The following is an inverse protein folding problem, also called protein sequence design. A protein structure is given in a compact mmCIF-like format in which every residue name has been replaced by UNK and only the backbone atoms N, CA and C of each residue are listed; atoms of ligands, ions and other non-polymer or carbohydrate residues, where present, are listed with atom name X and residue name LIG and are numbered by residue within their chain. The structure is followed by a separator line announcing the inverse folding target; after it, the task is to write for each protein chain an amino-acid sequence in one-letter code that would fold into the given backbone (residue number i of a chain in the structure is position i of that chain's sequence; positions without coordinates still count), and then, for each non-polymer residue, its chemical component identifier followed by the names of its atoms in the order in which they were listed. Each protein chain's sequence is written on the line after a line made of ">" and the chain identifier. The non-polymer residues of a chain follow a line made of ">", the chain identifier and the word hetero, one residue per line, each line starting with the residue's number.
data_IF_048642481968
#
_entry.id   IF_048642481968
#
_cell.length_a   1.000
_cell.length_b   1.000
_cell.length_c   1.000
_cell.angle_alpha   90.00
_cell.angle_beta   90.00
_cell.angle_gamma   90.00
#
_symmetry.space_group_name_H-M   'P 1'
#
loop_
_entity.id
_entity.type
_entity.pdbx_description
1 polymer ?
#
# COMPACT_ATOMS: atom_id res chain seq x y z
N UNK A 1 5.29 13.43 40.85
CA UNK A 1 5.35 12.92 40.03
C UNK A 1 3.79 14.18 39.39
N UNK A 2 4.40 14.98 38.31
CA UNK A 2 3.54 15.86 37.79
C UNK A 2 2.77 15.37 36.49
N UNK A 3 1.74 14.98 36.32
CA UNK A 3 0.80 14.43 35.29
C UNK A 3 0.81 14.81 33.83
N UNK A 4 1.47 14.50 33.04
CA UNK A 4 1.63 15.15 31.57
C UNK A 4 0.13 15.13 30.81
N UNK A 5 -0.41 16.36 31.34
CA UNK A 5 -1.78 16.36 30.42
C UNK A 5 -1.46 17.56 29.09
N UNK A 6 -0.45 17.65 28.74
CA UNK A 6 -0.24 18.46 27.47
C UNK A 6 -0.03 17.55 26.26
N UNK A 7 -1.33 17.16 25.10
CA UNK A 7 -1.47 17.01 23.68
C UNK A 7 -2.68 17.22 23.38
N UNK A 8 -3.17 18.35 23.42
CA UNK A 8 -4.61 19.07 22.75
C UNK A 8 -4.82 19.93 22.20
N UNK A 9 -3.83 21.00 22.18
CA UNK A 9 -3.90 22.10 21.56
C UNK A 9 -3.70 22.66 20.85
N UNK A 10 -3.27 21.91 19.62
CA UNK A 10 -2.51 23.01 18.37
C UNK A 10 -3.72 23.16 17.33
N UNK A 11 -4.86 23.00 17.45
CA UNK A 11 -5.72 23.03 16.11
C UNK A 11 -6.73 24.34 16.39
N UNK A 12 -7.70 24.40 17.22
CA UNK A 12 -8.16 25.91 16.96
C UNK A 12 -7.92 27.11 17.52
N UNK A 13 -6.52 27.35 18.10
CA UNK A 13 -5.99 28.64 18.71
C UNK A 13 -5.04 28.68 17.06
N UNK A 14 -5.05 28.11 16.15
CA UNK A 14 -4.86 28.12 14.39
C UNK A 14 -5.51 29.23 13.93
N UNK A 15 -6.68 29.62 14.26
CA UNK A 15 -7.77 30.79 13.43
C UNK A 15 -7.58 31.85 14.37
N UNK A 16 -7.05 32.49 15.71
CA UNK A 16 -7.21 33.19 16.59
C UNK A 16 -6.05 34.07 16.34
N UNK A 17 -4.71 34.08 16.02
CA UNK A 17 -3.96 35.15 16.59
C UNK A 17 -2.70 35.06 16.08
N UNK A 18 -2.62 36.06 14.89
CA UNK A 18 -2.07 36.70 13.85
C UNK A 18 -2.61 37.61 13.28
N UNK A 19 -1.75 38.98 13.60
CA UNK A 19 -2.71 40.35 13.11
C UNK A 19 -2.40 40.33 11.46
N UNK A 20 -2.68 41.94 10.84
CA UNK A 20 -3.44 43.00 11.29
C UNK A 20 -4.13 43.38 10.18
N UNK A 21 -5.59 43.29 10.01
CA UNK A 21 -6.46 43.66 9.29
C UNK A 21 -7.44 43.73 9.75
N UNK A 22 -8.35 44.90 9.75
CA UNK A 22 -10.31 44.74 10.04
C UNK A 22 -10.71 43.58 9.05
N UNK A 23 -10.64 43.36 7.70
CA UNK A 23 -10.42 42.62 6.90
C UNK A 23 -10.92 41.30 7.71
N UNK A 24 -9.55 40.31 7.89
CA UNK A 24 -9.27 39.57 8.91
C UNK A 24 -10.40 39.28 9.99
N UNK A 25 -10.81 40.15 10.54
CA UNK A 25 -11.46 40.15 11.63
C UNK A 25 -12.83 40.49 11.48
N UNK A 26 -13.55 41.02 10.57
CA UNK A 26 -14.86 40.65 10.48
C UNK A 26 -14.91 39.58 8.84
N UNK A 27 -13.87 38.87 8.37
CA UNK A 27 -13.80 37.56 8.00
C UNK A 27 -14.11 36.45 9.21
N UNK A 28 -13.50 36.55 10.43
CA UNK A 28 -13.16 35.19 11.33
C UNK A 28 -14.76 35.37 12.02
N UNK A 29 -14.81 37.18 12.20
CA UNK A 29 -16.50 37.39 12.96
C UNK A 29 -17.42 36.11 11.97
N UNK A 30 -17.96 36.37 11.10
CA UNK A 30 -18.70 35.71 10.18
C UNK A 30 -18.11 34.11 10.22
N UNK A 31 -16.85 33.64 10.19
CA UNK A 31 -16.92 32.47 10.32
C UNK A 31 -17.67 31.49 11.66
N UNK A 32 -16.95 32.54 12.80
CA UNK A 32 -17.52 32.15 13.82
C UNK A 32 -19.10 32.09 14.11
N UNK A 33 -19.91 33.19 13.47
CA UNK A 33 -21.29 33.26 13.62
C UNK A 33 -21.87 32.13 12.53
N UNK A 34 -20.93 31.50 11.39
CA UNK A 34 -21.69 30.53 10.60
C UNK A 34 -21.54 29.22 11.61
N UNK A 35 -20.84 29.26 12.27
CA UNK A 35 -20.73 27.52 13.14
C UNK A 35 -22.08 27.60 13.96
N UNK A 36 -22.28 26.50 13.95
CA UNK A 36 -23.18 25.59 15.14
C UNK A 36 -23.07 25.76 16.66
N UNK A 37 -24.33 25.34 17.19
CA UNK A 37 -23.71 25.53 18.77
C UNK A 37 -22.92 24.90 19.22
N UNK A 38 -22.66 23.72 18.89
CA UNK A 38 -21.70 22.53 19.09
C UNK A 38 -20.25 23.17 19.14
N UNK A 39 -19.83 23.39 17.72
CA UNK A 39 -18.76 23.80 17.18
C UNK A 39 -18.27 25.36 17.81
N UNK A 40 -19.11 26.44 18.03
CA UNK A 40 -19.04 27.56 19.27
C UNK A 40 -18.67 26.74 20.80
N UNK A 41 -19.16 25.56 21.24
CA UNK A 41 -18.61 25.66 22.35
C UNK A 41 -17.70 24.67 22.25
N UNK A 42 -16.92 24.17 21.37
CA UNK A 42 -15.70 23.68 21.14
C UNK A 42 -14.78 24.41 20.98
N UNK A 43 -14.73 25.50 20.26
CA UNK A 43 -14.10 26.60 20.41
C UNK A 43 -13.83 27.54 21.65
N UNK A 44 -14.52 27.55 22.14
CA UNK A 44 -15.09 28.11 23.13
C UNK A 44 -14.00 27.08 24.42
N UNK A 45 -14.15 26.21 24.57
CA UNK A 45 -13.19 25.13 25.23
C UNK A 45 -12.23 25.33 24.83
N UNK A 46 -11.84 25.34 23.76
CA UNK A 46 -10.47 25.05 23.00
C UNK A 46 -10.02 26.54 23.46
N UNK A 47 -10.31 27.51 23.91
CA UNK A 47 -9.58 28.91 23.93
C UNK A 47 -9.38 29.03 25.35
N UNK A 48 -10.13 28.41 26.25
CA UNK A 48 -10.36 28.55 27.70
C UNK A 48 -9.24 27.60 27.77
N UNK A 49 -8.81 26.43 27.14
CA UNK A 49 -7.58 25.67 27.21
C UNK A 49 -6.04 26.09 27.01
N UNK A 50 -6.08 27.35 25.86
CA UNK A 50 -5.02 28.09 25.52
C UNK A 50 -4.53 29.11 26.52
N UNK A 51 -6.11 30.12 26.85
CA UNK A 51 -5.84 31.02 28.19
C UNK A 51 -5.23 30.64 29.10
N UNK A 52 -5.57 29.52 29.91
CA UNK A 52 -5.11 28.69 30.77
C UNK A 52 -3.27 28.41 30.74
N UNK A 53 -3.00 28.60 29.17
CA UNK A 53 -1.67 28.14 29.64
C UNK A 53 -0.64 29.59 29.69
N UNK A 54 0.98 29.17 30.48
CA UNK A 54 1.76 30.14 30.73
C UNK A 54 2.13 31.33 29.40
N UNK A 55 2.12 32.23 29.54
CA UNK A 55 2.49 33.59 28.41
C UNK A 55 3.29 33.58 27.62
N UNK A 56 4.70 32.37 28.45
CA UNK A 56 5.74 31.99 27.51
C UNK A 56 5.58 31.36 26.38
N UNK A 57 4.33 30.07 26.61
CA UNK A 57 3.75 29.20 25.51
C UNK A 57 2.89 29.66 24.92
N UNK A 58 1.96 30.49 25.44
CA UNK A 58 1.10 31.19 24.64
C UNK A 58 1.90 31.84 23.34
N UNK A 59 2.84 32.83 23.93
CA UNK A 59 3.58 33.67 22.95
C UNK A 59 4.09 32.26 22.23
N UNK A 60 5.25 31.63 22.07
CA UNK A 60 5.81 30.62 21.26
C UNK A 60 4.76 29.95 20.56
N UNK A 61 3.18 29.53 20.78
CA UNK A 61 2.07 28.95 19.49
C UNK A 61 2.14 30.21 19.28
N UNK A 62 1.97 31.46 19.42
CA UNK A 62 1.58 32.44 17.94
C UNK A 62 2.87 32.57 16.93
N UNK A 63 3.85 32.85 17.85
CA UNK A 63 4.96 32.88 17.09
C UNK A 63 5.41 31.84 16.04
N UNK A 64 4.57 30.29 16.38
CA UNK A 64 4.87 29.02 15.01
C UNK A 64 4.28 28.90 14.13
N UNK A 65 2.84 29.50 14.73
CA UNK A 65 1.77 30.03 13.71
C UNK A 65 2.06 30.83 12.93
N UNK A 66 2.61 32.55 13.19
CA UNK A 66 3.16 32.95 12.25
C UNK A 66 3.94 32.79 11.24
N UNK A 67 4.61 31.76 11.97
CA UNK A 67 6.34 30.91 11.39
C UNK A 67 5.73 30.11 9.91
N UNK A 68 4.33 29.61 9.95
CA UNK A 68 3.91 28.91 9.64
C UNK A 68 2.68 29.15 8.10
N UNK A 69 2.53 30.28 8.55
CA UNK A 69 1.60 31.30 7.80
C UNK A 69 2.61 32.01 6.61
N UNK A 70 3.51 32.40 7.55
CA UNK A 70 4.60 33.17 5.79
C UNK A 70 4.88 32.15 4.97
N UNK A 71 5.28 30.75 5.46
CA UNK A 71 5.50 30.11 4.45
C UNK A 71 4.97 29.86 2.39
N UNK A 72 5.65 29.81 1.62
CA UNK A 72 4.78 29.68 0.15
C UNK A 72 4.02 28.46 0.73
N UNK A 73 3.99 27.47 1.53
CA UNK A 73 3.65 25.99 1.70
C UNK A 73 2.15 25.98 2.41
N UNK A 74 2.13 27.15 3.62
CA UNK A 74 1.71 27.27 4.57
C UNK A 74 0.28 26.02 4.70
N UNK A 75 -0.67 26.04 3.53
CA UNK A 75 -1.82 24.92 3.84
C UNK A 75 -1.60 23.81 3.65
N UNK A 76 0.03 23.39 2.89
CA UNK A 76 0.29 22.44 3.43
C UNK A 76 0.75 21.64 4.34
N UNK A 77 1.42 22.54 5.34
CA UNK A 77 2.22 22.29 6.84
C UNK A 77 0.34 22.27 7.90
N UNK A 78 -0.02 23.38 7.68
CA UNK A 78 -1.28 23.58 8.32
C UNK A 78 -1.98 21.87 8.67
N UNK A 79 -2.48 21.37 6.89
CA UNK A 79 -2.54 19.85 7.05
C UNK A 79 -1.53 18.32 7.52
N UNK A 80 -0.25 18.93 7.52
CA UNK A 80 0.50 18.11 8.21
C UNK A 80 0.27 18.16 9.78
N UNK A 81 0.12 18.86 10.24
CA UNK A 81 0.28 19.50 11.72
C UNK A 81 -1.35 19.06 12.19
N UNK A 82 -2.49 18.73 11.56
CA UNK A 82 -3.79 18.21 11.64
C UNK A 82 -3.74 16.78 11.41
N UNK A 83 -2.80 15.96 11.01
CA UNK A 83 -2.71 14.97 10.61
C UNK A 83 -1.72 14.05 11.82
N UNK A 84 -0.51 15.56 11.84
CA UNK A 84 0.13 14.47 13.32
C UNK A 84 -0.81 14.82 14.38
N UNK A 85 -1.51 15.41 14.73
CA UNK A 85 -2.07 15.97 15.93
C UNK A 85 -3.46 14.32 15.90
N UNK A 86 -3.97 14.48 14.81
CA UNK A 86 -4.81 13.35 14.56
C UNK A 86 -4.41 11.74 15.13
N UNK A 87 -3.43 11.79 14.32
CA UNK A 87 -2.21 10.17 14.36
C UNK A 87 -1.74 10.15 15.89
N UNK A 88 -1.62 11.18 16.51
CA UNK A 88 -1.21 11.41 17.88
C UNK A 88 -2.09 10.77 18.97
N UNK A 89 -3.55 11.06 18.61
CA UNK A 89 -4.83 10.85 19.34
C UNK A 89 -5.26 9.86 19.02
N UNK A 90 -4.43 8.91 18.11
CA UNK A 90 -4.74 7.43 17.72
C UNK A 90 -3.83 6.56 18.91
N UNK A 91 -2.79 7.23 19.25
CA UNK A 91 -1.75 6.39 19.84
C UNK A 91 -2.48 5.91 21.51
N UNK A 92 -2.10 4.86 22.32
CA UNK A 92 -2.35 4.93 23.95
C UNK A 92 -1.68 5.66 24.51
N UNK A 93 -2.26 6.13 25.37
CA UNK A 93 -1.58 7.42 26.34
C UNK A 93 0.01 6.88 26.54
N UNK A 94 0.66 5.92 27.11
CA UNK A 94 1.77 6.25 27.49
C UNK A 94 2.04 5.72 26.33
N UNK A 95 2.43 5.17 24.78
CA UNK A 95 3.23 5.38 23.61
C UNK A 95 3.04 6.95 23.29
N UNK A 96 2.27 8.19 23.17
CA UNK A 96 2.26 9.19 23.15
C UNK A 96 3.29 9.91 23.93
N UNK A 97 2.70 9.62 25.25
CA UNK A 97 3.72 10.37 26.31
C UNK A 97 5.34 10.14 26.36
N UNK A 98 5.47 8.52 25.95
CA UNK A 98 6.67 8.30 25.23
C UNK A 98 7.28 8.69 24.21
N UNK A 99 6.84 9.27 22.79
CA UNK A 99 6.90 9.77 21.65
C UNK A 99 7.34 11.22 21.71
N UNK A 100 6.29 12.15 22.83
CA UNK A 100 6.39 13.11 23.30
C UNK A 100 7.43 13.46 23.91
N UNK A 101 8.53 12.94 24.60
CA UNK A 101 9.18 12.91 25.60
C UNK A 101 10.64 12.38 24.80
N UNK A 102 11.04 12.15 23.81
CA UNK A 102 11.92 11.51 22.93
C UNK A 102 12.77 13.52 22.49
N UNK A 103 13.43 13.32 21.90
CA UNK A 103 14.05 14.58 20.75
C UNK A 103 13.54 14.70 20.02
N UNK A 104 13.65 15.66 19.07
CA UNK A 104 13.04 15.74 17.95
C UNK A 104 13.44 15.15 16.81
N UNK A 105 14.89 14.75 16.62
CA UNK A 105 15.54 13.66 15.88
C UNK A 105 14.95 12.29 16.20
N UNK A 106 15.01 11.67 17.20
CA UNK A 106 14.52 10.26 18.04
C UNK A 106 13.26 10.28 17.52
N UNK A 107 12.11 11.34 17.84
CA UNK A 107 11.21 11.12 17.75
C UNK A 107 10.33 10.97 16.28
N UNK A 108 11.17 12.03 15.00
CA UNK A 108 11.03 11.80 13.73
C UNK A 108 11.52 10.04 13.06
N UNK A 109 12.24 9.00 13.13
CA UNK A 109 12.90 8.18 13.40
C UNK A 109 12.04 7.39 13.60
N UNK A 110 11.44 7.40 15.03
CA UNK A 110 10.77 6.43 15.69
C UNK A 110 9.13 6.35 14.54
N UNK A 111 8.47 7.70 14.11
CA UNK A 111 7.19 8.39 13.97
C UNK A 111 7.67 7.06 12.34
N UNK A 112 8.55 7.78 11.71
CA UNK A 112 8.97 6.93 10.67
C UNK A 112 8.98 5.62 10.65
N UNK A 113 9.47 4.87 11.96
CA UNK A 113 9.48 3.05 11.78
C UNK A 113 8.22 2.59 11.76
N UNK A 114 7.44 3.53 12.53
CA UNK A 114 5.76 3.38 13.13
C UNK A 114 5.12 3.40 12.21
N UNK A 115 5.42 4.15 10.76
CA UNK A 115 4.42 4.89 9.48
C UNK A 115 4.73 3.12 8.45
N UNK A 116 6.34 2.92 8.38
CA UNK A 116 7.10 1.80 7.91
C UNK A 116 6.06 0.62 8.39
N UNK A 117 6.13 0.54 9.71
CA UNK A 117 5.37 -0.63 10.20
C UNK A 117 3.83 -1.21 10.44
N UNK A 118 3.40 0.37 10.34
CA UNK A 118 1.72 0.03 9.71
C UNK A 118 1.44 0.01 8.47
N UNK A 119 2.11 0.50 7.60
CA UNK A 119 2.37 0.09 6.12
C UNK A 119 2.16 -1.32 5.93
N UNK A 120 3.40 -2.00 6.13
CA UNK A 120 3.55 -3.02 6.48
C UNK A 120 2.81 -4.31 6.65
N UNK A 121 1.83 -3.63 7.86
CA UNK A 121 1.29 -4.64 8.59
C UNK A 121 -0.40 -4.46 7.53
N UNK A 122 -0.69 -3.24 7.35
CA UNK A 122 -1.57 -3.06 6.26
C UNK A 122 -1.61 -3.75 4.58
N UNK A 123 0.08 -4.02 4.46
CA UNK A 123 -0.01 -5.00 3.13
C UNK A 123 -0.40 -6.19 3.52
N UNK A 124 -0.35 -6.54 4.32
CA UNK A 124 -0.25 -8.22 4.77
C UNK A 124 -1.75 -8.57 5.13
N UNK A 125 -2.57 -7.59 5.74
CA UNK A 125 -3.71 -7.95 5.95
C UNK A 125 -4.55 -7.70 4.14
N UNK A 126 -4.01 -7.07 3.55
CA UNK A 126 -4.75 -7.06 2.18
C UNK A 126 -4.18 -8.28 1.26
N UNK A 127 -3.00 -8.64 1.53
CA UNK A 127 -2.60 -9.65 -0.06
C UNK A 127 -2.67 -10.86 1.20
N UNK A 128 -2.85 -11.33 2.05
CA UNK A 128 -2.77 -12.73 2.69
C UNK A 128 -3.62 -13.03 3.99
N UNK A 129 -4.56 -12.76 4.03
CA UNK A 129 -5.65 -13.08 5.25
C UNK A 129 -5.01 -14.69 6.34
N UNK A 130 -4.27 -15.36 5.39
CA UNK A 130 -3.83 -16.75 5.76
C UNK A 130 -2.30 -16.52 6.62
N UNK A 131 -1.58 -15.65 6.63
CA UNK A 131 -0.39 -15.90 6.73
C UNK A 131 -0.40 -14.54 8.30
N UNK A 132 1.00 -14.43 8.62
CA UNK A 132 1.11 -13.72 10.12
C UNK A 132 2.15 -13.16 9.38
N UNK A 133 2.66 -12.23 9.96
CA UNK A 133 4.05 -11.49 10.42
C UNK A 133 5.33 -12.33 10.55
N UNK A 134 5.22 -13.05 11.28
CA UNK A 134 6.08 -14.42 12.06
C UNK A 134 6.40 -15.53 10.36
N UNK A 135 5.17 -15.73 10.19
CA UNK A 135 5.36 -16.44 8.80
C UNK A 135 6.51 -15.95 7.40
N UNK A 136 6.04 -14.38 7.23
CA UNK A 136 6.99 -13.96 6.64
C UNK A 136 8.43 -14.11 6.50
N UNK A 137 8.90 -13.94 8.12
CA UNK A 137 10.02 -13.97 7.93
C UNK A 137 10.51 -15.57 8.14
N UNK A 138 9.62 -16.50 8.09
CA UNK A 138 10.12 -17.86 8.05
C UNK A 138 10.05 -18.00 6.83
N UNK A 139 9.46 -17.43 5.36
CA UNK A 139 9.38 -18.04 4.35
C UNK A 139 10.50 -17.28 3.57
N UNK A 140 11.24 -15.80 4.51
CA UNK A 140 12.70 -15.06 4.37
C UNK A 140 13.59 -15.46 3.94
N UNK A 141 13.54 -16.40 5.78
CA UNK A 141 14.72 -17.18 6.57
C UNK A 141 14.82 -18.54 5.37
N UNK A 142 13.79 -19.93 5.37
CA UNK A 142 13.53 -20.71 4.63
C UNK A 142 14.26 -19.89 2.89
N UNK A 143 13.68 -18.87 2.37
CA UNK A 143 14.57 -18.83 1.06
C UNK A 143 15.73 -18.33 0.95
N UNK A 144 16.26 -17.97 1.82
CA UNK A 144 18.02 -17.90 2.42
C UNK A 144 18.32 -19.25 1.86
N UNK A 145 18.12 -20.03 3.07
CA UNK A 145 18.73 -21.33 3.41
C UNK A 145 18.49 -22.05 1.86
N UNK A 146 17.39 -22.11 1.18
CA UNK A 146 17.32 -22.74 0.21
C UNK A 146 18.44 -22.34 -1.04
N UNK A 147 18.34 -20.70 -1.32
CA UNK A 147 19.36 -20.03 -2.38
C UNK A 147 21.27 -20.57 -1.64
N UNK A 148 21.59 -20.55 -0.47
CA UNK A 148 22.79 -20.79 -0.35
C UNK A 148 23.18 -22.13 -0.23
N UNK A 149 22.09 -23.09 0.08
CA UNK A 149 22.18 -24.62 -0.08
C UNK A 149 23.06 -24.41 -1.72
N UNK A 150 22.57 -24.33 -2.79
CA UNK A 150 22.50 -24.16 -4.21
C UNK A 150 23.65 -22.75 -4.29
N UNK A 151 24.22 -22.37 -4.01
CA UNK A 151 24.78 -20.92 -4.31
C UNK A 151 26.13 -21.40 -4.81
N UNK A 152 26.88 -22.29 -4.50
CA UNK A 152 28.03 -23.12 -5.68
C UNK A 152 27.07 -23.35 -7.24
N UNK A 153 25.92 -23.85 -7.16
CA UNK A 153 25.48 -24.37 -8.65
C UNK A 153 24.85 -23.43 -9.45
N UNK A 154 24.28 -21.74 -8.62
CA UNK A 154 23.93 -21.13 -8.65
C UNK A 154 24.76 -20.12 -9.55
N UNK A 155 26.21 -20.01 -9.07
CA UNK A 155 27.58 -19.09 -8.90
C UNK A 155 27.97 -19.74 -10.38
N UNK A 156 27.91 -21.25 -10.74
CA UNK A 156 28.40 -21.73 -11.82
C UNK A 156 27.88 -21.26 -13.22
N UNK A 157 26.75 -20.93 -13.02
CA UNK A 157 24.97 -20.80 -13.84
C UNK A 157 25.33 -19.40 -14.45
N UNK A 158 25.74 -19.05 -13.24
CA UNK A 158 25.51 -16.98 -13.52
C UNK A 158 26.87 -16.64 -12.96
N UNK A 159 27.91 -16.92 -13.38
CA UNK A 159 29.52 -16.40 -13.00
C UNK A 159 29.73 -15.23 -12.87
N UNK A 160 29.00 -14.29 -14.02
CA UNK A 160 28.69 -12.87 -13.72
C UNK A 160 28.68 -12.31 -11.86
N UNK A 161 27.66 -13.05 -10.97
CA UNK A 161 27.84 -12.68 -10.05
C UNK A 161 28.56 -13.13 -8.48
N UNK A 162 29.20 -13.99 -9.16
CA UNK A 162 30.69 -14.43 -8.19
C UNK A 162 31.43 -12.42 -7.68
N UNK A 163 31.41 -11.64 -8.36
CA UNK A 163 31.91 -10.88 -8.05
C UNK A 163 30.84 -9.76 -7.24
N UNK A 164 29.71 -9.76 -7.04
CA UNK A 164 28.54 -9.17 -6.07
C UNK A 164 28.70 -9.16 -4.55
N UNK A 165 28.69 -8.01 -4.14
CA UNK A 165 28.48 -8.24 -2.97
C UNK A 165 27.03 -9.09 -2.36
N UNK A 166 27.19 -9.52 -1.12
CA UNK A 166 26.65 -10.77 -0.93
C UNK A 166 24.90 -10.39 -0.54
N UNK A 167 25.11 -8.90 0.05
CA UNK A 167 23.00 -8.78 -0.14
C UNK A 167 22.27 -8.49 -1.01
N UNK A 168 23.58 -7.80 -2.30
CA UNK A 168 23.05 -7.62 -3.45
C UNK A 168 23.01 -8.90 -4.28
N UNK A 169 23.33 -9.64 -4.45
CA UNK A 169 23.42 -11.28 -5.15
C UNK A 169 22.61 -12.05 -4.49
N UNK A 170 22.08 -11.97 -3.01
CA UNK A 170 21.24 -12.47 -2.84
C UNK A 170 19.59 -12.11 -3.20
N UNK A 171 19.41 -10.80 -3.49
CA UNK A 171 18.32 -9.83 -4.04
C UNK A 171 17.79 -10.47 -5.34
N UNK A 172 19.22 -10.28 -6.33
CA UNK A 172 19.45 -10.69 -7.39
C UNK A 172 19.19 -12.49 -7.58
N UNK A 173 19.56 -13.62 -7.24
CA UNK A 173 18.79 -14.92 -7.10
C UNK A 173 17.40 -14.77 -6.57
N UNK A 174 17.43 -14.15 -5.73
CA UNK A 174 15.76 -14.21 -5.52
C UNK A 174 14.88 -13.72 -6.40
N UNK A 175 14.66 -13.03 -7.24
CA UNK A 175 14.68 -12.50 -8.41
C UNK A 175 14.87 -13.40 -9.63
N UNK A 176 15.95 -13.85 -9.87
CA UNK A 176 15.69 -15.19 -10.90
C UNK A 176 15.15 -16.00 -10.70
N UNK A 177 15.24 -16.38 -9.07
CA UNK A 177 14.00 -17.72 -9.01
C UNK A 177 12.53 -16.85 -8.77
N UNK A 178 12.38 -16.07 -8.94
CA UNK A 178 10.62 -15.77 -9.27
C UNK A 178 10.85 -15.41 -11.02
N UNK A 179 11.20 -15.28 -11.51
CA UNK A 179 11.34 -15.12 -13.07
C UNK A 179 11.52 -16.53 -13.68
N UNK A 180 12.00 -17.59 -12.72
CA UNK A 180 12.40 -18.91 -13.52
C UNK A 180 11.40 -19.97 -13.75
N UNK A 181 10.21 -19.79 -12.86
CA UNK A 181 8.85 -20.15 -12.58
C UNK A 181 8.40 -19.95 -13.73
N UNK A 182 8.30 -18.98 -14.70
CA UNK A 182 7.43 -18.64 -15.97
C UNK A 182 8.48 -19.40 -17.19
N UNK A 183 9.78 -20.05 -16.80
CA UNK A 183 10.53 -20.79 -17.81
C UNK A 183 9.72 -21.76 -17.87
N UNK A 184 9.75 -22.47 -19.29
CA UNK A 184 9.94 -23.64 -19.70
C UNK A 184 9.74 -24.92 -18.72
N UNK A 185 9.17 -25.81 -18.40
CA UNK A 185 9.55 -26.94 -17.70
C UNK A 185 10.43 -27.63 -17.39
N UNK A 186 11.48 -27.69 -18.63
CA UNK A 186 12.10 -28.32 -19.39
C UNK A 186 13.68 -27.41 -19.09
N UNK A 187 13.67 -26.38 -18.58
CA UNK A 187 14.14 -25.43 -18.80
C UNK A 187 15.51 -25.21 -17.62
N UNK A 188 16.77 -25.13 -17.58
CA UNK A 188 17.61 -25.55 -16.80
C UNK A 188 17.33 -24.49 -15.92
N UNK A 189 16.83 -23.09 -16.05
CA UNK A 189 17.17 -22.41 -14.95
C UNK A 189 16.13 -22.63 -14.14
N UNK A 190 14.67 -23.27 -15.04
CA UNK A 190 13.95 -23.30 -13.86
C UNK A 190 14.47 -24.72 -12.50
N UNK A 191 15.09 -25.70 -13.33
CA UNK A 191 15.43 -26.59 -12.39
C UNK A 191 16.20 -26.39 -11.70
N UNK A 192 17.39 -25.20 -11.78
CA UNK A 192 18.11 -24.56 -10.74
C UNK A 192 17.26 -23.62 -9.55
N UNK A 193 15.92 -23.34 -9.74
CA UNK A 193 15.56 -22.88 -8.98
C UNK A 193 14.21 -23.27 -8.02
N UNK A 194 13.89 -24.21 -8.59
CA UNK A 194 12.81 -24.69 -8.66
C UNK A 194 13.10 -25.53 -7.03
N UNK A 195 12.35 -25.23 -5.69
CA UNK A 195 12.42 -25.78 -4.33
C UNK A 195 11.80 -27.50 -4.31
N UNK A 196 12.50 -28.17 -3.87
CA UNK A 196 11.88 -29.78 -3.72
C UNK A 196 10.56 -30.23 -3.13
N UNK A 197 10.42 -31.17 -3.31
CA UNK A 197 9.27 -31.39 -2.52
C UNK A 197 9.39 -31.42 -1.13
N UNK A 198 10.61 -31.52 -0.34
CA UNK A 198 11.05 -31.89 1.08
C UNK A 198 11.22 -30.31 1.62
N UNK A 199 12.05 -28.92 0.74
CA UNK A 199 12.02 -28.16 1.11
C UNK A 199 10.34 -27.51 1.59
N UNK A 200 9.51 -27.73 0.07
CA UNK A 200 8.14 -27.33 0.13
C UNK A 200 7.93 -27.86 1.67
N UNK A 201 7.44 -29.27 1.92
CA UNK A 201 7.37 -29.73 3.00
C UNK A 201 7.65 -28.82 4.62
N UNK A 202 8.78 -28.64 4.59
CA UNK A 202 9.88 -28.35 5.31
C UNK A 202 9.12 -26.82 5.67
N UNK A 203 8.75 -25.87 4.63
CA UNK A 203 8.21 -24.65 4.23
C UNK A 203 7.38 -24.75 5.01
N UNK A 204 6.09 -25.58 4.94
CA UNK A 204 4.95 -25.81 5.29
C UNK A 204 4.65 -26.22 6.72
N UNK A 205 5.30 -27.09 7.12
CA UNK A 205 5.74 -27.34 8.89
C UNK A 205 6.05 -26.27 9.69
N UNK A 206 7.05 -25.26 8.96
CA UNK A 206 7.17 -24.20 9.90
C UNK A 206 6.36 -23.22 9.93
N UNK A 207 5.41 -22.95 9.03
CA UNK A 207 3.83 -21.80 9.17
C UNK A 207 3.36 -21.98 9.96
N UNK A 208 2.48 -20.68 10.70
CA UNK A 208 1.96 -20.86 11.73
C UNK A 208 0.32 -21.82 11.42
N UNK A 209 -0.35 -22.28 12.86
CA UNK A 209 -1.49 -23.16 12.65
C UNK A 209 -2.18 -23.14 11.13
N UNK A 210 -2.74 -21.62 11.45
CA UNK A 210 -4.24 -21.75 10.53
C UNK A 210 -3.39 -21.39 8.77
N UNK A 211 -2.39 -21.42 8.41
CA UNK A 211 -1.88 -21.58 7.17
C UNK A 211 -1.51 -22.82 6.88
N UNK A 212 -0.96 -23.63 7.77
CA UNK A 212 -1.00 -25.23 7.66
C UNK A 212 -2.42 -25.60 7.70
N UNK A 213 -3.18 -25.36 8.75
CA UNK A 213 -4.79 -25.92 8.01
C UNK A 213 -5.26 -25.67 6.76
N UNK A 214 -4.98 -24.92 6.30
CA UNK A 214 -5.11 -24.10 4.87
C UNK A 214 -4.62 -24.57 3.83
N UNK A 215 -3.37 -25.22 3.93
CA UNK A 215 -2.80 -25.80 3.76
C UNK A 215 -3.23 -27.15 3.28
N UNK A 216 -3.32 -28.06 4.10
CA UNK A 216 -4.28 -29.40 5.06
C UNK A 216 -5.49 -29.71 4.34
N UNK A 217 -6.26 -28.59 4.11
CA UNK A 217 -7.48 -28.53 3.56
C UNK A 217 -7.31 -28.66 1.90
N UNK A 218 -6.24 -28.34 1.28
CA UNK A 218 -6.01 -28.68 -0.67
C UNK A 218 -5.72 -29.96 -0.85
N UNK A 219 -6.55 -30.19 -2.03
CA UNK A 219 -6.86 -31.18 -2.55
C UNK A 219 -5.56 -32.13 -3.28
N UNK A 220 -4.63 -31.34 -3.38
CA UNK A 220 -3.57 -31.63 -4.00
C UNK A 220 -2.08 -30.86 -3.86
N UNK A 221 -0.76 -32.06 -3.94
CA UNK A 221 0.05 -31.04 -3.87
C UNK A 221 0.61 -30.25 -4.91
N UNK A 222 0.19 -30.45 -5.86
CA UNK A 222 0.40 -29.48 -6.55
C UNK A 222 -0.07 -28.44 -6.67
N UNK A 223 -1.63 -28.21 -5.89
CA UNK A 223 -1.94 -26.93 -5.78
C UNK A 223 -1.27 -26.01 -4.05
N UNK A 224 -1.34 -27.10 -3.23
CA UNK A 224 -0.06 -26.89 -2.40
C UNK A 224 1.27 -25.69 -2.38
N UNK A 225 1.93 -26.79 -3.04
CA UNK A 225 2.80 -25.93 -3.89
C UNK A 225 2.46 -24.53 -4.89
N UNK A 226 1.28 -24.28 -5.46
CA UNK A 226 1.01 -22.97 -5.67
C UNK A 226 0.30 -22.09 -4.86
N UNK A 227 -0.19 -22.29 -3.57
CA UNK A 227 -0.11 -21.84 -2.72
C UNK A 227 1.04 -21.09 -2.14
N UNK A 228 1.85 -22.21 -1.48
CA UNK A 228 3.09 -21.97 -1.28
C UNK A 228 3.69 -20.38 -1.72
N UNK A 229 4.45 -21.33 -3.15
CA UNK A 229 5.01 -20.25 -4.07
C UNK A 229 4.06 -18.70 -4.00
N UNK A 230 2.66 -18.74 -3.96
CA UNK A 230 1.84 -17.25 -4.07
C UNK A 230 2.34 -16.30 -2.95
N UNK A 231 2.43 -17.28 -1.52
CA UNK A 231 2.82 -17.02 -0.26
C UNK A 231 4.50 -16.46 -0.30
N UNK A 232 5.18 -17.07 -0.88
CA UNK A 232 6.65 -17.08 -0.99
C UNK A 232 6.57 -15.19 -1.84
N UNK A 233 5.95 -15.35 -3.29
CA UNK A 233 6.23 -14.32 -3.83
C UNK A 233 5.42 -13.10 -2.97
N UNK A 234 4.32 -13.20 -2.26
CA UNK A 234 4.17 -12.18 -1.39
C UNK A 234 4.86 -11.63 -0.24
N UNK A 235 5.76 -12.28 0.61
CA UNK A 235 6.48 -12.30 0.98
C UNK A 235 7.62 -11.32 0.28
N UNK A 236 8.36 -11.82 -0.62
CA UNK A 236 9.31 -11.16 -1.24
C UNK A 236 8.83 -9.70 -1.88
N UNK A 237 7.41 -9.89 -2.38
CA UNK A 237 6.82 -8.54 -2.73
C UNK A 237 7.30 -7.55 -1.75
N UNK A 238 6.67 -8.00 -0.57
CA UNK A 238 6.37 -7.59 0.58
C UNK A 238 7.92 -6.54 1.29
N UNK A 239 8.93 -7.38 0.88
CA UNK A 239 10.34 -6.56 1.28
C UNK A 239 10.90 -5.96 0.35
N UNK A 240 10.52 -6.28 -0.49
CA UNK A 240 10.99 -5.66 -2.04
C UNK A 240 9.96 -4.43 -2.33
N UNK A 241 8.90 -4.46 -1.83
CA UNK A 241 7.78 -3.36 -1.72
C UNK A 241 8.52 -1.91 -1.44
N UNK A 242 8.24 -0.90 -2.04
CA UNK A 242 7.96 0.64 -1.35
C UNK A 242 7.02 0.49 -0.54
N UNK A 243 6.63 1.70 0.39
CA UNK A 243 5.56 1.55 1.33
C UNK A 243 4.57 1.80 0.44
N UNK A 244 3.54 1.26 1.32
CA UNK A 244 2.14 1.89 0.19
C UNK A 244 1.67 3.07 0.07
N UNK A 245 0.92 3.42 -1.14
CA UNK A 245 0.58 4.56 -1.33
C UNK A 245 -0.18 5.35 -0.46
N UNK A 246 -0.38 6.86 -0.07
CA UNK A 246 -1.00 7.14 0.66
C UNK A 246 -2.70 7.19 -0.43
N UNK A 247 -3.60 7.57 0.34
CA UNK A 247 -4.93 8.00 -0.22
C UNK A 247 -4.49 8.98 -1.51
N UNK A 248 -4.09 9.77 -1.64
CA UNK A 248 -3.74 11.18 -1.83
C UNK A 248 -2.87 10.40 -3.37
N UNK A 249 -2.09 9.99 -3.04
CA UNK A 249 -1.60 8.97 -4.47
C UNK A 249 -2.22 7.61 -5.06
N UNK A 250 -3.53 7.23 -4.55
CA UNK A 250 -4.10 6.53 -4.95
C UNK A 250 -5.49 7.00 -5.53
N UNK A 251 -5.59 8.17 -5.47
CA UNK A 251 -6.52 9.18 -6.07
C UNK A 251 -5.47 10.10 -7.43
N UNK A 252 -4.38 9.84 -7.47
CA UNK A 252 -3.67 10.23 -8.35
C UNK A 252 -3.82 9.16 -9.56
N UNK A 253 -3.56 7.94 -8.94
CA UNK A 253 -3.59 6.74 -9.47
C UNK A 253 -4.80 6.28 -10.31
N UNK A 254 -5.96 6.80 -9.61
CA UNK A 254 -7.31 6.61 -10.45
C UNK A 254 -7.66 7.25 -11.38
N UNK A 255 -7.21 8.68 -11.58
CA UNK A 255 -6.81 9.31 -12.98
C UNK A 255 -6.56 8.79 -13.87
N UNK A 256 -4.99 8.21 -13.75
CA UNK A 256 -4.60 7.46 -14.71
C UNK A 256 -4.89 6.14 -15.11
N UNK A 257 -6.01 5.14 -14.48
CA UNK A 257 -6.82 4.48 -15.38
C UNK A 257 -7.14 4.73 -16.21
N UNK A 258 -7.79 3.23 -16.99
CA UNK A 258 -9.07 3.54 -18.18
C UNK A 258 -10.23 3.83 -17.43
N UNK A 259 -10.97 4.73 -18.79
CA UNK A 259 -12.38 4.90 -18.32
C UNK A 259 -13.13 3.38 -17.68
N UNK A 260 -13.21 2.57 -18.28
CA UNK A 260 -13.97 1.36 -17.86
C UNK A 260 -13.67 1.13 -16.32
N UNK A 261 -12.12 1.01 -16.19
CA UNK A 261 -12.07 0.77 -14.99
C UNK A 261 -12.31 1.53 -14.08
N UNK A 262 -11.55 2.73 -14.04
CA UNK A 262 -12.40 4.01 -13.14
C UNK A 262 -13.97 4.19 -13.01
N UNK A 263 -14.63 3.76 -14.02
CA UNK A 263 -15.70 4.01 -13.84
C UNK A 263 -16.27 2.78 -13.19
N UNK A 264 -16.07 1.55 -12.78
CA UNK A 264 -16.02 0.33 -11.75
C UNK A 264 -15.39 0.61 -10.59
N UNK A 265 -14.80 1.16 -10.50
CA UNK A 265 -14.05 1.54 -8.97
C UNK A 265 -14.62 2.76 -8.22
N UNK A 266 -15.36 3.76 -9.28
CA UNK A 266 -16.25 5.09 -8.60
C UNK A 266 -17.51 4.69 -8.38
N UNK A 267 -17.72 3.43 -8.86
CA UNK A 267 -19.33 3.00 -8.52
C UNK A 267 -19.41 1.80 -7.98
N UNK A 268 -18.45 1.51 -6.58
CA UNK A 268 -18.34 1.04 -5.61
C UNK A 268 -18.91 1.94 -4.60
N UNK A 269 -19.99 0.88 -3.54
CA UNK A 269 -20.92 1.33 -2.39
C UNK A 269 -20.07 2.35 -1.83
N UNK A 270 -18.79 2.09 -1.17
CA UNK A 270 -18.42 2.90 -0.20
C UNK A 270 -17.02 3.31 -0.49
N UNK A 271 -16.47 4.76 -0.39
CA UNK A 271 -15.32 5.16 -0.04
C UNK A 271 -13.99 4.14 0.04
N UNK A 272 -14.19 3.69 1.50
CA UNK A 272 -13.53 2.03 1.35
C UNK A 272 -13.07 1.12 0.71
N UNK A 273 -14.03 0.82 -0.16
CA UNK A 273 -14.03 -0.48 -0.94
C UNK A 273 -13.35 -0.04 -1.74
N UNK A 274 -13.59 1.46 -2.45
CA UNK A 274 -12.99 2.11 -3.84
C UNK A 274 -11.40 2.32 -3.28
N UNK A 275 -10.99 2.59 -2.16
CA UNK A 275 -9.52 2.66 -1.83
C UNK A 275 -8.82 1.22 -1.60
N UNK A 276 -9.54 0.18 -1.24
CA UNK A 276 -9.10 -0.97 -1.12
C UNK A 276 -8.95 -1.59 -2.72
N UNK A 277 -9.90 -1.85 -3.39
CA UNK A 277 -9.58 -1.82 -4.93
C UNK A 277 -8.56 -1.06 -5.65
N UNK A 278 -8.59 0.43 -5.33
CA UNK A 278 -7.42 1.16 -5.84
C UNK A 278 -6.16 0.75 -5.17
N UNK A 279 -5.92 0.15 -4.14
CA UNK A 279 -4.51 -0.28 -3.31
C UNK A 279 -4.06 -1.93 -4.13
N UNK A 280 -4.88 -2.70 -4.03
CA UNK A 280 -4.95 -3.74 -5.32
C UNK A 280 -4.84 -3.72 -6.31
N UNK A 281 -5.27 -2.98 -6.75
CA UNK A 281 -4.83 -2.41 -8.69
C UNK A 281 -3.39 -1.96 -8.98
N UNK A 282 -3.42 -0.82 -7.81
CA UNK A 282 -1.71 -0.43 -7.69
C UNK A 282 -0.41 -0.78 -7.52
N UNK A 283 -0.87 -1.84 -6.06
CA UNK A 283 0.45 -2.88 -5.99
C UNK A 283 0.26 -3.99 -6.97
N UNK A 284 -1.34 -4.46 -7.86
CA UNK A 284 -0.92 -5.54 -9.07
C UNK A 284 -0.35 -4.80 -10.31
N UNK A 285 -0.45 -3.37 -10.35
CA UNK A 285 0.45 -2.74 -11.44
C UNK A 285 1.68 -2.11 -10.96
N UNK A 286 2.13 -1.81 -9.58
CA UNK A 286 3.57 -1.31 -9.48
C UNK A 286 4.62 -3.13 -9.03
N UNK A 287 3.79 -4.22 -8.55
CA UNK A 287 4.26 -5.43 -9.15
C UNK A 287 4.93 -5.36 -10.41
N UNK A 288 5.88 -5.48 -10.47
CA UNK A 288 6.45 -5.43 -12.05
C UNK A 288 5.62 -6.56 -12.48
N UNK A 289 5.69 -7.10 -14.05
CA UNK A 289 4.61 -7.62 -14.68
C UNK A 289 5.80 -8.42 -15.20
N UNK A 290 5.82 -9.28 -13.92
CA UNK A 290 6.85 -10.66 -14.21
C UNK A 290 5.13 -12.03 -14.24
N UNK A 291 5.28 -11.89 -15.39
CA UNK A 291 3.69 -13.07 -16.13
C UNK A 291 2.69 -12.70 -16.54
N UNK A 292 2.68 -10.94 -16.84
CA UNK A 292 1.66 -10.78 -18.60
C UNK A 292 2.14 -11.04 -19.37
N UNK A 293 1.96 -12.20 -20.37
CA UNK A 293 1.94 -12.49 -21.84
C UNK A 293 2.03 -10.86 -22.22
N UNK A 294 3.28 -10.58 -22.81
CA UNK A 294 3.34 -9.15 -23.96
C UNK A 294 2.41 -9.73 -24.89
N UNK A 295 0.63 -9.60 -24.78
CA UNK A 295 -0.20 -9.25 -25.89
C UNK A 295 0.56 -8.11 -26.82
N UNK A 296 1.76 -7.92 -27.14
CA UNK A 296 1.54 -7.45 -28.81
C UNK A 296 0.81 -8.90 -29.81
N UNK A 297 0.34 -8.49 -30.68
CA UNK A 297 0.06 -9.58 -31.79
C UNK A 297 1.73 -10.34 -31.89
N UNK A 298 1.28 -11.37 -32.00
CA UNK A 298 2.90 -12.53 -32.72
C UNK A 298 3.18 -11.58 -33.88
N UNK A 299 4.67 -11.73 -33.95
CA UNK A 299 5.42 -11.15 -35.52
C UNK A 299 5.06 -12.48 -36.38
N UNK A 300 4.50 -11.89 -37.35
CA UNK A 300 4.04 -12.94 -38.31
C UNK A 300 3.11 -13.74 -39.07
N UNK A 301 1.94 -13.28 -38.13
CA UNK A 301 0.47 -13.76 -38.61
C UNK A 301 0.12 -12.86 -40.36
N UNK A 302 0.30 -13.20 -41.30
CA UNK A 302 -0.26 -12.64 -42.48
C UNK A 302 -1.43 -11.98 -42.23
N UNK A 303 -1.73 -10.78 -42.79
CA UNK A 303 -2.70 -10.01 -42.46
C UNK A 303 -3.38 -10.76 -43.82
N UNK A 304 -5.07 -11.39 -43.17
CA UNK A 304 -5.93 -11.75 -44.22
C UNK A 304 -6.49 -10.61 -45.03
N UNK A 305 -6.46 -10.82 -46.28
CA UNK A 305 -7.27 -9.78 -47.09
C UNK A 305 -8.79 -9.80 -47.00
N UNK A 306 -8.67 -8.24 -46.89
CA UNK A 306 -10.45 -7.49 -46.81
C UNK A 306 -11.19 -8.15 -47.39
N UNK A 307 -11.85 -9.22 -46.85
CA UNK A 307 -13.45 -9.56 -47.69
C UNK A 307 -14.12 -8.42 -48.16
N UNK A 308 -14.02 -8.28 -49.65
CA UNK A 308 -14.97 -7.29 -50.08
C UNK A 308 -16.60 -7.76 -49.70
N UNK A 309 -16.88 -6.66 -48.91
CA UNK A 309 -18.24 -6.86 -48.23
C UNK A 309 -18.47 -5.84 -49.53
N UNK A 310 -19.09 -6.11 -50.98
CA UNK A 310 -19.86 -5.32 -52.06
C UNK A 310 -21.02 -6.55 -52.58
N UNK A 311 -22.02 -6.06 -52.47
CA UNK A 311 -23.06 -7.13 -53.04
C UNK A 311 -24.00 -7.33 -52.10
N UNK A 312 -25.61 -7.76 -52.38
CA UNK A 312 -27.02 -6.49 -52.65
C UNK A 312 -28.04 -7.05 -52.08
N UNK A 313 -29.28 -6.20 -51.93
CA UNK A 313 -30.55 -6.42 -51.40
C UNK A 313 -31.36 -7.14 -52.06
N UNK A 314 -31.92 -8.10 -51.09
CA UNK A 314 -33.56 -8.94 -51.65
C UNK A 314 -33.73 -10.05 -52.37
N UNK A 315 -34.16 -10.84 -51.58
CA UNK A 315 -34.89 -11.84 -52.15
C UNK A 315 -36.07 -12.34 -51.07
N UNK A 316 -36.79 -12.04 -51.25
CA UNK A 316 -38.40 -12.66 -50.17
C UNK A 316 -38.38 -14.00 -50.92
N UNK A 317 -38.82 -15.43 -50.17
CA UNK A 317 -39.22 -16.38 -50.46
C UNK A 317 -39.96 -17.23 -48.90
N UNK A 318 -40.43 -18.39 -48.88
CA UNK A 318 -41.76 -17.87 -48.16
C UNK A 318 -41.78 -19.13 -47.06
N UNK A 319 -42.55 -18.84 -45.99
CA UNK A 319 -43.07 -19.49 -44.62
C UNK A 319 -44.03 -20.56 -45.64
N UNK A 320 -43.41 -21.96 -45.58
CA UNK A 320 -44.86 -22.57 -45.69
C UNK A 320 -44.43 -23.99 -44.29
N UNK A 321 -45.66 -23.87 -43.83
CA UNK A 321 -46.34 -24.75 -42.99
C UNK A 321 -46.09 -26.27 -43.28
N UNK A 322 -45.88 -26.95 -41.77
CA UNK A 322 -46.27 -28.32 -41.46
C UNK A 322 -45.47 -28.89 -41.20
N UNK A 323 -45.56 -29.81 -39.98
CA UNK A 323 -46.44 -31.07 -39.79
C UNK A 323 -46.44 -31.63 -38.21
N UNK A 324 -47.49 -31.44 -37.39
CA UNK A 324 -47.74 -31.91 -36.67
C UNK A 324 -47.77 -33.52 -36.88
N UNK A 325 -47.07 -34.82 -36.23
CA UNK A 325 -47.49 -35.82 -35.46
C UNK A 325 -46.46 -36.25 -34.47
#
# INVERSE_FOLDING_TARGET
>A
MRTYRFAGLVLAVMAALAADSQVDLRHRARLVEAMSAEEKRELLEQRRRFDALPESERRRLRELYRAIERQPNADALKTVLRHYHRWLLQLPPRERAELLSLPMRERLAQIEKRIREEERQRFYELVNRQLTLKDHEVIHAWLKQVIEARESRLLKAYPKLKNVEGGRRYRILVMLMMRSRFAPSESETRALFEPTEQEWRELAGKLCPKAQEFLRKQPSDATRRKILWKWVHTAIGSRLHRPLPTNAKLLEFLKQLPPEQRNRIESLPTRQQMFEELRRLYVRRQLPAWGRPRHGPPPGLPRRPPSEAGSKPGEKRPLSSDRSR
#
